data_IF_549399851506
#
_entry.id   IF_549399851506
#
_cell.length_a   1.000
_cell.length_b   1.000
_cell.length_c   1.000
_cell.angle_alpha   90.00
_cell.angle_beta   90.00
_cell.angle_gamma   90.00
#
_symmetry.space_group_name_H-M   'P 1'
#
loop_
_entity.id
_entity.type
_entity.pdbx_description
1 polymer ?
#
# COMPACT_ATOMS: atom_id res chain seq x y z
N UNK A 1 37.81 -27.58 13.52
CA UNK A 1 37.57 -26.71 11.51
C UNK A 1 36.53 -27.10 11.64
N UNK A 2 35.59 -28.49 12.12
CA UNK A 2 34.92 -28.03 11.81
C UNK A 2 33.66 -27.27 12.65
N UNK A 3 33.62 -26.91 14.19
CA UNK A 3 32.90 -25.68 14.57
C UNK A 3 33.10 -24.46 14.21
N UNK A 4 34.29 -24.29 13.32
CA UNK A 4 34.21 -22.43 12.70
C UNK A 4 33.89 -22.57 11.76
N UNK A 5 33.30 -23.76 11.04
CA UNK A 5 32.79 -24.13 9.43
C UNK A 5 31.45 -23.85 9.97
N UNK A 6 30.77 -24.16 11.12
CA UNK A 6 29.25 -24.01 11.67
C UNK A 6 29.76 -22.84 12.19
N UNK A 7 30.54 -22.02 13.26
CA UNK A 7 29.86 -20.80 13.19
C UNK A 7 30.05 -19.60 11.87
N UNK A 8 30.62 -19.65 10.71
CA UNK A 8 30.52 -18.96 10.31
C UNK A 8 29.20 -19.09 8.96
N UNK A 9 29.01 -20.21 9.03
CA UNK A 9 27.04 -20.72 8.09
C UNK A 9 26.77 -20.14 9.00
N UNK A 10 26.17 -19.66 10.49
CA UNK A 10 25.48 -19.65 11.33
C UNK A 10 25.48 -18.04 11.38
N UNK A 11 26.68 -17.22 11.06
CA UNK A 11 27.11 -16.09 10.89
C UNK A 11 26.04 -15.02 9.43
N UNK A 12 26.54 -16.29 8.62
CA UNK A 12 25.68 -15.92 7.39
C UNK A 12 24.60 -16.11 7.10
N UNK A 13 24.03 -16.44 8.34
CA UNK A 13 22.35 -16.82 8.28
C UNK A 13 21.58 -15.75 8.57
N UNK A 14 22.77 -14.73 9.52
CA UNK A 14 22.57 -13.84 10.52
C UNK A 14 22.62 -12.48 9.81
N UNK A 15 23.05 -12.53 8.43
CA UNK A 15 23.31 -11.16 7.93
C UNK A 15 22.08 -11.06 7.62
N UNK A 16 21.12 -9.60 7.14
CA UNK A 16 20.04 -9.28 7.06
C UNK A 16 20.25 -9.01 5.58
N UNK A 17 19.31 -10.09 4.81
CA UNK A 17 19.55 -9.94 3.18
C UNK A 17 18.62 -9.02 3.14
N UNK A 18 19.03 -7.95 2.27
CA UNK A 18 17.74 -6.94 1.85
C UNK A 18 16.60 -6.88 1.61
N UNK A 19 15.25 -7.04 2.17
CA UNK A 19 14.36 -6.92 2.46
C UNK A 19 13.54 -6.10 1.22
N UNK A 20 13.37 -5.93 0.05
CA UNK A 20 12.59 -5.00 -0.82
C UNK A 20 11.41 -5.21 -0.12
N UNK A 21 10.85 -4.01 0.52
CA UNK A 21 9.78 -3.39 0.60
C UNK A 21 8.41 -3.50 -0.12
N UNK A 22 8.95 -2.95 -1.19
CA UNK A 22 7.88 -3.14 -2.23
C UNK A 22 8.73 -3.70 -3.44
N UNK A 23 7.63 -4.04 -4.43
CA UNK A 23 7.58 -5.62 -5.33
C UNK A 23 7.09 -4.97 -6.32
N UNK A 24 7.69 -4.28 -7.68
CA UNK A 24 7.52 -3.71 -8.62
C UNK A 24 6.58 -4.48 -9.45
N UNK A 25 5.06 -4.65 -9.32
CA UNK A 25 3.92 -6.27 -10.38
C UNK A 25 3.40 -6.57 -9.49
N UNK A 26 3.66 -6.53 -7.96
CA UNK A 26 2.93 -7.17 -7.03
C UNK A 26 1.36 -6.81 -6.79
N UNK A 27 0.68 -7.87 -7.11
CA UNK A 27 -1.09 -7.24 -6.70
C UNK A 27 -1.31 -8.76 -5.39
N UNK A 28 -1.97 -7.39 -4.25
CA UNK A 28 -2.51 -8.08 -3.10
C UNK A 28 -4.08 -7.88 -3.64
N UNK A 29 -5.01 -9.10 -3.04
CA UNK A 29 -6.00 -8.72 -3.24
C UNK A 29 -6.60 -9.46 -1.51
N UNK A 30 -7.77 -8.35 -0.95
CA UNK A 30 -8.33 -8.34 0.04
C UNK A 30 -9.84 -8.58 0.26
N UNK A 31 -10.41 -9.08 0.70
CA UNK A 31 -11.72 -9.58 0.77
C UNK A 31 -12.24 -8.86 2.44
N UNK A 32 -13.29 -7.91 2.16
CA UNK A 32 -13.67 -7.52 3.35
C UNK A 32 -15.19 -8.03 3.80
N UNK A 33 -15.10 -8.44 4.73
CA UNK A 33 -15.95 -9.57 5.71
C UNK A 33 -16.92 -8.44 6.32
N UNK A 34 -18.22 -8.47 6.68
CA UNK A 34 -18.86 -7.97 7.51
C UNK A 34 -20.16 -8.81 8.45
N UNK A 35 -19.60 -8.71 9.65
CA UNK A 35 -20.46 -9.66 10.37
C UNK A 35 -21.41 -8.56 11.03
N UNK A 36 -22.73 -8.95 11.22
CA UNK A 36 -23.83 -8.46 11.84
C UNK A 36 -24.65 -8.99 12.55
N UNK A 37 -25.36 -8.62 13.77
CA UNK A 37 -26.70 -10.14 13.67
C UNK A 37 -27.26 -10.80 13.09
N UNK A 38 -27.71 -9.76 12.31
CA UNK A 38 -28.37 -10.15 10.77
C UNK A 38 -27.96 -10.66 9.46
N UNK A 39 -26.66 -10.14 9.69
CA UNK A 39 -25.75 -11.39 8.52
C UNK A 39 -24.65 -11.68 8.95
N UNK A 40 -23.92 -12.78 9.13
CA UNK A 40 -22.98 -13.74 9.79
C UNK A 40 -22.52 -13.61 8.37
N UNK A 41 -21.14 -12.99 8.71
CA UNK A 41 -19.86 -12.98 8.18
C UNK A 41 -19.76 -12.96 6.30
N UNK A 42 -20.51 -11.78 5.90
CA UNK A 42 -20.98 -11.68 4.86
C UNK A 42 -19.81 -11.02 3.94
N UNK A 43 -19.41 -11.57 2.57
CA UNK A 43 -18.41 -10.13 1.77
C UNK A 43 -19.01 -9.40 1.40
N UNK A 44 -18.58 -8.68 1.80
CA UNK A 44 -19.79 -7.12 0.94
C UNK A 44 -18.52 -6.27 0.21
N UNK A 45 -17.42 -6.33 0.53
CA UNK A 45 -15.78 -5.39 -0.52
C UNK A 45 -14.49 -6.07 -0.35
N UNK A 46 -14.34 -5.41 -1.19
CA UNK A 46 -12.86 -6.16 -1.58
C UNK A 46 -11.79 -5.02 -1.86
N UNK A 47 -10.69 -4.98 -1.49
CA UNK A 47 -9.76 -4.29 -1.37
C UNK A 47 -8.55 -4.74 -2.83
N UNK A 48 -8.22 -4.27 -3.29
CA UNK A 48 -6.86 -4.48 -4.75
C UNK A 48 -5.81 -3.63 -3.89
N UNK A 49 -4.32 -4.14 -3.70
CA UNK A 49 -3.55 -3.17 -4.13
C UNK A 49 -2.26 -3.34 -4.85
N UNK A 50 -2.00 -2.70 -5.94
CA UNK A 50 -1.03 -2.81 -6.95
C UNK A 50 0.48 -2.20 -6.67
N UNK A 51 1.61 -2.45 -6.62
CA UNK A 51 2.63 -1.97 -6.39
C UNK A 51 3.25 -2.17 -7.89
N UNK A 52 3.79 -0.98 -8.47
CA UNK A 52 4.34 -0.58 -9.74
C UNK A 52 5.47 0.20 -9.46
N UNK A 53 6.02 0.54 -11.08
CA UNK A 53 7.36 1.64 -10.89
C UNK A 53 6.71 2.30 -11.86
N UNK A 54 7.42 3.84 -11.08
CA UNK A 54 6.89 5.29 -12.15
C UNK A 54 8.18 5.82 -11.99
N UNK A 55 8.39 6.93 -13.04
CA UNK A 55 9.13 7.64 -12.92
C UNK A 55 8.66 9.01 -13.80
N UNK A 56 8.76 10.16 -12.68
CA UNK A 56 8.32 11.40 -12.57
C UNK A 56 9.80 12.24 -12.46
N UNK A 57 9.67 13.01 -13.60
CA UNK A 57 10.90 13.77 -13.90
C UNK A 57 12.16 13.54 -13.77
N UNK A 58 12.91 12.05 -14.66
CA UNK A 58 13.73 11.35 -14.40
C UNK A 58 14.44 10.78 -13.32
N UNK A 59 13.43 11.01 -12.53
CA UNK A 59 13.21 10.29 -10.89
C UNK A 59 12.46 9.20 -10.55
N UNK A 60 12.85 7.66 -10.50
CA UNK A 60 12.48 6.77 -9.94
C UNK A 60 11.54 6.66 -8.48
N UNK A 61 10.17 5.90 -8.66
CA UNK A 61 9.46 6.13 -7.71
C UNK A 61 8.78 4.64 -7.56
N UNK A 62 8.16 4.08 -6.34
CA UNK A 62 7.28 3.16 -6.25
C UNK A 62 5.97 3.74 -6.19
N UNK A 63 4.84 3.33 -7.41
CA UNK A 63 3.50 3.66 -6.93
C UNK A 63 3.13 2.95 -6.84
N UNK A 64 2.22 2.69 -5.52
CA UNK A 64 1.38 2.20 -4.33
C UNK A 64 0.22 2.40 -4.77
N UNK A 65 -1.05 2.03 -5.05
CA UNK A 65 -2.51 2.14 -6.01
C UNK A 65 -3.45 0.96 -5.07
N UNK A 66 -4.48 1.66 -3.86
CA UNK A 66 -5.09 0.96 -2.98
C UNK A 66 -6.42 1.23 -3.61
N UNK A 67 -7.09 0.39 -4.23
CA UNK A 67 -8.78 0.26 -4.60
C UNK A 67 -9.84 -0.45 -3.75
N UNK A 68 -10.07 -0.18 -3.01
CA UNK A 68 -11.66 -0.48 -2.25
C UNK A 68 -13.07 -0.19 -3.03
N UNK A 69 -13.64 -1.30 -3.30
CA UNK A 69 -15.09 -1.06 -3.33
C UNK A 69 -15.82 -2.58 -2.53
N UNK A 70 -17.16 -1.69 -2.70
CA UNK A 70 -18.27 -2.55 -2.58
C UNK A 70 -18.81 -3.78 -3.96
N UNK A 71 -19.13 -5.45 -3.21
CA UNK A 71 -19.06 -5.73 -4.33
C UNK A 71 -20.51 -5.70 -5.10
N UNK A 72 -20.50 -6.57 -6.18
CA UNK A 72 -21.51 -5.49 -7.21
C UNK A 72 -23.05 -6.29 -6.47
N UNK A 73 -23.08 -7.33 -5.83
CA UNK A 73 -24.17 -7.82 -5.23
C UNK A 73 -24.72 -6.69 -4.07
N UNK A 74 -23.78 -6.08 -3.33
CA UNK A 74 -24.22 -4.97 -2.42
C UNK A 74 -23.99 -3.38 -2.57
N UNK A 75 -23.73 -3.25 -4.27
CA UNK A 75 -23.99 -1.77 -4.44
C UNK A 75 -25.39 -1.10 -4.59
N UNK A 76 -26.55 -1.81 -4.37
CA UNK A 76 -27.79 -0.81 -4.42
C UNK A 76 -27.77 -0.63 -2.72
N UNK A 77 -27.04 -1.16 -1.85
CA UNK A 77 -27.42 -1.04 -0.42
C UNK A 77 -26.52 0.02 -0.13
N UNK A 78 -24.79 -0.02 -0.45
CA UNK A 78 -24.46 1.13 -0.21
C UNK A 78 -23.29 0.96 -1.59
N UNK A 79 -22.82 1.97 -2.03
CA UNK A 79 -22.18 1.97 -3.29
C UNK A 79 -20.63 2.86 -2.63
N UNK A 80 -19.81 2.17 -2.66
CA UNK A 80 -17.77 2.51 -2.62
C UNK A 80 -17.10 2.21 -3.33
N UNK A 81 -16.55 3.10 -3.52
CA UNK A 81 -15.49 2.86 -5.01
C UNK A 81 -14.36 4.43 -4.36
N UNK A 82 -13.13 3.40 -3.75
CA UNK A 82 -11.91 4.55 -3.19
C UNK A 82 -10.64 3.87 -3.70
N UNK A 83 -10.27 5.01 -4.31
CA UNK A 83 -8.78 4.93 -4.70
C UNK A 83 -8.27 5.86 -3.83
N UNK A 84 -6.92 4.77 -3.37
CA UNK A 84 -5.60 6.01 -2.62
C UNK A 84 -4.44 5.41 -3.60
N UNK A 85 -3.49 6.66 -4.21
CA UNK A 85 -2.39 6.31 -4.49
C UNK A 85 -1.07 7.07 -4.33
N UNK A 86 -0.19 6.22 -3.70
CA UNK A 86 1.38 6.58 -2.73
C UNK A 86 2.17 6.54 -3.76
N UNK A 87 2.94 7.83 -3.94
CA UNK A 87 4.02 7.58 -4.69
C UNK A 87 5.96 7.77 -3.40
N UNK A 88 6.24 6.71 -3.51
CA UNK A 88 7.24 6.49 -2.66
C UNK A 88 8.58 6.39 -3.49
N UNK A 89 9.58 7.19 -2.68
CA UNK A 89 10.88 7.56 -3.59
C UNK A 89 12.00 5.81 -3.16
N UNK A 90 12.38 5.72 -4.47
CA UNK A 90 12.68 4.50 -4.22
C UNK A 90 14.01 4.60 -3.80
N UNK A 91 14.79 5.49 -3.56
CA UNK A 91 15.79 5.76 -2.60
C UNK A 91 15.89 5.73 -1.12
N UNK A 92 15.08 6.74 -1.01
CA UNK A 92 14.34 7.37 0.96
C UNK A 92 13.56 6.20 1.63
N UNK A 93 12.82 5.52 0.76
CA UNK A 93 11.34 4.84 1.02
C UNK A 93 10.13 5.71 1.62
N UNK A 94 11.10 7.23 1.55
CA UNK A 94 9.72 7.92 1.55
C UNK A 94 8.47 8.56 0.57
N UNK A 95 7.10 8.66 1.41
CA UNK A 95 6.19 8.85 1.08
C UNK A 95 6.48 10.40 -0.14
N UNK A 96 5.96 10.58 -1.31
CA UNK A 96 6.49 12.17 -1.84
C UNK A 96 5.24 12.62 -2.40
N UNK A 97 4.05 11.80 -2.93
CA UNK A 97 2.74 12.26 -3.12
C UNK A 97 1.83 11.24 -2.70
N UNK A 98 0.70 11.59 -2.42
CA UNK A 98 -0.53 10.81 -2.01
C UNK A 98 -1.66 11.49 -2.73
N UNK A 99 -2.08 10.56 -3.79
CA UNK A 99 -4.01 10.89 -3.93
C UNK A 99 -4.66 10.33 -3.56
N UNK A 100 -5.95 11.02 -3.08
CA UNK A 100 -7.29 9.85 -2.61
C UNK A 100 -8.30 10.59 -4.19
N UNK A 101 -9.03 9.24 -4.58
CA UNK A 101 -10.12 9.52 -5.14
C UNK A 101 -11.81 8.24 -4.32
N UNK A 102 -12.30 9.54 -3.94
CA UNK A 102 -12.96 9.12 -2.65
C UNK A 102 -14.67 8.89 -3.70
N UNK A 103 -15.33 7.61 -3.28
CA UNK A 103 -16.59 7.83 -4.43
C UNK A 103 -17.66 6.80 -3.19
N UNK A 104 -18.10 7.25 -2.64
CA UNK A 104 -19.23 6.85 -1.20
C UNK A 104 -20.43 7.23 -1.55
N UNK A 105 -21.36 6.40 -2.27
CA UNK A 105 -22.85 6.62 -2.82
C UNK A 105 -22.83 7.78 -3.45
N UNK A 106 -23.46 9.26 -3.12
CA UNK A 106 -23.62 10.28 -3.63
C UNK A 106 -22.40 11.73 -3.27
N UNK A 107 -21.62 10.78 -2.07
CA UNK A 107 -20.46 11.74 -1.94
C UNK A 107 -19.41 11.21 -2.79
N UNK A 108 -18.49 12.51 -3.32
CA UNK A 108 -17.22 11.94 -3.75
C UNK A 108 -16.07 13.32 -3.61
N UNK A 109 -14.78 13.03 -3.20
CA UNK A 109 -13.67 13.71 -2.43
C UNK A 109 -12.49 13.39 -3.16
N UNK A 110 -11.72 14.65 -3.80
CA UNK A 110 -10.54 14.28 -4.40
C UNK A 110 -9.82 14.88 -3.71
N UNK A 111 -8.58 14.24 -3.30
CA UNK A 111 -7.75 15.08 -2.81
C UNK A 111 -6.49 14.88 -3.06
N UNK A 112 -4.86 15.97 -3.17
CA UNK A 112 -3.68 15.12 -3.56
C UNK A 112 -2.55 16.35 -2.64
N UNK A 113 -2.07 15.41 -1.93
CA UNK A 113 -0.69 15.92 -1.02
C UNK A 113 0.75 15.73 -1.73
N UNK A 114 1.67 16.76 -1.61
CA UNK A 114 2.97 16.70 -2.04
C UNK A 114 3.78 16.73 -1.03
N UNK A 115 4.65 16.04 -0.75
CA UNK A 115 5.49 16.29 0.42
C UNK A 115 6.68 16.65 0.17
N UNK A 116 7.29 17.68 0.65
CA UNK A 116 8.44 18.12 0.66
C UNK A 116 9.51 17.87 0.94
N UNK A 117 10.44 16.46 1.21
CA UNK A 117 11.16 15.99 2.24
C UNK A 117 12.53 17.48 1.90
N UNK A 118 12.45 17.77 2.64
CA UNK A 118 13.50 18.84 3.74
C UNK A 118 14.71 17.89 4.07
N UNK A 119 15.47 18.46 4.02
CA UNK A 119 16.92 17.19 5.29
C UNK A 119 16.50 17.50 6.89
N UNK A 120 15.40 18.17 7.18
CA UNK A 120 14.93 18.60 8.72
C UNK A 120 13.87 17.88 8.24
N UNK A 121 13.39 17.46 9.81
CA UNK A 121 12.11 16.71 9.77
C UNK A 121 11.55 18.08 10.20
N UNK A 122 10.40 18.26 9.59
CA UNK A 122 9.30 19.65 9.54
C UNK A 122 8.99 19.73 10.89
N UNK A 123 8.96 20.54 11.94
CA UNK A 123 7.60 20.26 13.07
C UNK A 123 6.12 19.80 12.97
N UNK A 124 6.04 18.78 13.90
CA UNK A 124 4.69 18.51 13.93
C UNK A 124 3.82 19.49 13.24
N UNK A 125 2.50 19.48 13.04
CA UNK A 125 1.51 20.83 13.10
C UNK A 125 0.77 20.50 14.97
#
# INVERSE_FOLDING_TARGET
MKRLLITILFLSAVLPLPAQLYHPGEQLFYRVSYKAKMFPNTEVGAVEVKTSDSEIAGRKYYKVEGIGRTLPTYRWFFNLEDVYTVWIDTASLRPVRFESDIREGDYTFQSYYTYICLLYTSPSP
#
